data_IF_130547211592
#
_entry.id   IF_130547211592
#
_cell.length_a   1.000
_cell.length_b   1.000
_cell.length_c   1.000
_cell.angle_alpha   90.00
_cell.angle_beta   90.00
_cell.angle_gamma   90.00
#
_symmetry.space_group_name_H-M   'P 1'
#
loop_
_entity.id
_entity.type
_entity.pdbx_description
1 polymer ?
#
# COMPACT_ATOMS: atom_id res chain seq x y z
N UNK A 1 -10.27 -14.66 -14.31
CA UNK A 1 -9.13 -15.46 -14.28
C UNK A 1 -7.67 -14.74 -12.83
N UNK A 2 -7.49 -13.54 -12.87
CA UNK A 2 -6.52 -12.84 -11.64
C UNK A 2 -7.41 -12.82 -10.91
N UNK A 3 -8.88 -12.34 -11.24
CA UNK A 3 -9.61 -12.05 -9.93
C UNK A 3 -10.05 -13.30 -9.09
N UNK A 4 -10.38 -14.35 -9.75
CA UNK A 4 -11.00 -15.76 -9.75
C UNK A 4 -9.24 -16.50 -8.75
N UNK A 5 -7.93 -16.10 -8.81
CA UNK A 5 -6.66 -16.51 -8.41
C UNK A 5 -7.00 -15.79 -6.97
N UNK A 6 -6.70 -14.83 -7.30
CA UNK A 6 -7.12 -13.62 -6.14
C UNK A 6 -8.05 -14.11 -4.86
N UNK A 7 -9.41 -14.38 -5.17
CA UNK A 7 -10.70 -15.00 -4.51
C UNK A 7 -10.21 -15.84 -3.85
N UNK A 8 -9.74 -16.89 -4.95
CA UNK A 8 -8.93 -18.25 -4.09
C UNK A 8 -8.40 -18.21 -3.00
N UNK A 9 -7.16 -17.53 -3.57
CA UNK A 9 -6.11 -17.12 -2.81
C UNK A 9 -6.43 -16.66 -1.04
N UNK A 10 -7.68 -15.97 -0.75
CA UNK A 10 -7.96 -15.62 -0.37
C UNK A 10 -8.84 -16.54 0.66
N UNK A 11 -9.36 -17.12 0.44
CA UNK A 11 -10.47 -18.55 1.24
C UNK A 11 -9.30 -19.43 1.94
N UNK A 12 -8.22 -19.35 1.69
CA UNK A 12 -7.19 -19.92 2.25
C UNK A 12 -6.54 -19.19 3.61
N UNK A 13 -6.89 -17.81 4.08
CA UNK A 13 -6.45 -17.27 4.93
C UNK A 13 -7.24 -17.15 6.22
N UNK A 14 -6.92 -17.42 7.28
CA UNK A 14 -7.52 -16.48 8.46
C UNK A 14 -7.95 -15.09 8.57
N UNK A 15 -9.17 -14.66 8.46
CA UNK A 15 -9.29 -13.26 8.58
C UNK A 15 -9.31 -13.09 10.26
N UNK A 16 -8.45 -12.01 10.96
CA UNK A 16 -8.32 -11.60 12.24
C UNK A 16 -8.79 -10.36 12.90
N UNK A 17 -9.75 -10.14 13.71
CA UNK A 17 -10.30 -8.91 14.36
C UNK A 17 -8.95 -7.70 14.74
N UNK A 18 -9.29 -6.83 13.96
CA UNK A 18 -7.98 -5.57 13.80
C UNK A 18 -8.94 -4.40 14.58
N UNK A 19 -9.87 -3.88 14.27
CA UNK A 19 -10.52 -2.44 14.84
C UNK A 19 -11.95 -2.35 14.56
N UNK A 20 -12.80 -1.85 15.29
CA UNK A 20 -14.38 -1.57 14.85
C UNK A 20 -13.89 -0.45 13.80
N UNK A 21 -15.16 -0.88 12.88
CA UNK A 21 -15.01 0.50 11.65
C UNK A 21 -15.00 1.77 12.08
N UNK A 22 -16.16 2.04 13.40
CA UNK A 22 -16.14 3.30 13.95
C UNK A 22 -14.64 4.03 14.56
N UNK A 23 -13.51 3.05 14.31
CA UNK A 23 -12.45 3.78 14.95
C UNK A 23 -11.38 4.55 13.57
N UNK A 24 -11.89 3.66 12.97
CA UNK A 24 -11.53 3.90 11.02
C UNK A 24 -12.13 4.81 9.70
N UNK A 25 -12.96 5.53 10.46
CA UNK A 25 -13.76 6.13 9.37
C UNK A 25 -13.43 6.79 8.29
N UNK A 26 -14.32 7.40 7.29
CA UNK A 26 -14.08 7.27 6.22
C UNK A 26 -13.14 8.84 5.93
N UNK A 27 -11.90 8.61 5.90
CA UNK A 27 -10.74 9.70 5.24
C UNK A 27 -9.39 9.67 6.83
N UNK A 28 -9.72 8.42 7.69
CA UNK A 28 -9.08 7.68 8.88
C UNK A 28 -8.23 6.85 8.08
N UNK A 29 -6.63 6.66 9.39
CA UNK A 29 -5.81 5.38 8.59
C UNK A 29 -5.58 5.63 10.19
N UNK A 30 -4.66 3.75 10.33
CA UNK A 30 -4.34 3.38 11.62
C UNK A 30 -3.19 2.59 11.43
N UNK A 31 -2.22 2.29 12.01
CA UNK A 31 -1.48 1.09 12.06
C UNK A 31 -1.76 0.18 13.20
N UNK A 32 -1.71 -1.22 12.87
CA UNK A 32 -2.00 -2.17 14.18
C UNK A 32 -0.63 -3.57 13.91
N UNK A 33 -0.37 -4.15 14.76
CA UNK A 33 0.18 -5.56 14.79
C UNK A 33 -0.75 -6.49 14.48
N UNK A 34 -0.79 -7.69 13.49
CA UNK A 34 -1.39 -8.60 12.98
C UNK A 34 -1.34 -9.63 14.12
N UNK A 35 -2.56 -9.82 15.09
CA UNK A 35 -2.64 -10.52 16.37
C UNK A 35 -1.64 -12.30 16.10
N UNK A 36 -1.92 -12.72 14.91
CA UNK A 36 -0.88 -13.88 14.81
C UNK A 36 0.15 -13.85 13.86
N UNK A 37 0.75 -12.92 13.27
CA UNK A 37 1.58 -13.18 12.53
C UNK A 37 3.04 -11.99 13.44
N UNK A 38 2.32 -11.14 13.93
CA UNK A 38 2.90 -10.30 14.73
C UNK A 38 3.51 -9.07 13.55
N UNK A 39 2.64 -9.33 12.69
CA UNK A 39 2.82 -8.18 10.96
C UNK A 39 2.76 -6.60 11.35
N UNK A 40 3.11 -5.68 11.14
CA UNK A 40 2.66 -4.16 11.80
C UNK A 40 2.57 -3.51 10.35
N UNK A 41 1.30 -3.50 10.11
CA UNK A 41 0.50 -3.17 8.88
C UNK A 41 -0.20 -1.92 9.28
N UNK A 42 -0.80 -0.87 8.11
CA UNK A 42 -0.96 0.25 7.86
C UNK A 42 -2.75 0.15 7.29
N UNK A 43 -3.89 0.20 7.79
CA UNK A 43 -5.35 0.63 7.35
C UNK A 43 -5.14 1.60 7.40
N UNK A 44 -6.02 1.75 5.88
CA UNK A 44 -6.51 3.37 5.81
C UNK A 44 -8.40 3.56 4.89
N UNK A 45 -9.20 3.79 5.06
CA UNK A 45 -10.33 3.98 5.00
C UNK A 45 -10.35 5.31 3.86
N UNK A 46 -10.17 5.34 2.48
CA UNK A 46 -10.17 6.27 1.44
C UNK A 46 -11.45 6.14 0.62
N UNK A 47 -12.35 7.12 0.37
CA UNK A 47 -13.50 7.22 -0.28
C UNK A 47 -14.48 5.63 -0.15
N UNK A 48 -14.27 5.75 1.58
CA UNK A 48 -15.08 4.68 2.05
C UNK A 48 -15.24 2.96 1.99
N UNK A 49 -13.02 3.01 1.26
CA UNK A 49 -12.95 1.21 0.92
C UNK A 49 -11.60 1.70 1.42
N UNK A 50 -11.80 0.05 2.23
CA UNK A 50 -10.20 0.22 3.41
C UNK A 50 -9.40 -1.02 2.75
N UNK A 51 -7.97 -0.41 2.78
CA UNK A 51 -6.66 -0.50 2.18
C UNK A 51 -5.80 -0.93 3.40
N UNK A 52 -5.36 -2.47 3.49
CA UNK A 52 -4.56 -2.69 3.97
C UNK A 52 -2.75 -3.17 3.26
N UNK A 53 -1.39 -2.19 4.17
CA UNK A 53 -0.53 -2.66 3.64
C UNK A 53 0.72 -2.76 5.18
N UNK A 54 1.55 -3.29 4.84
CA UNK A 54 2.67 -2.67 5.30
C UNK A 54 3.02 -1.61 5.69
N UNK A 55 3.00 -1.11 7.11
CA UNK A 55 3.07 0.41 7.62
C UNK A 55 4.72 0.59 7.13
N UNK A 56 5.59 -0.11 7.42
CA UNK A 56 6.80 0.27 7.18
C UNK A 56 7.20 0.16 5.33
N UNK A 57 7.61 1.28 4.93
CA UNK A 57 7.57 1.64 3.27
C UNK A 57 9.01 0.67 2.99
N UNK A 58 9.13 -0.05 1.70
CA UNK A 58 9.69 -1.01 1.52
C UNK A 58 11.32 -0.64 1.02
N UNK A 59 11.33 0.81 1.28
CA UNK A 59 12.70 1.00 0.55
C UNK A 59 13.50 1.14 1.78
N UNK A 60 13.59 1.60 3.47
CA UNK A 60 14.52 2.01 3.94
C UNK A 60 13.62 1.50 5.57
N UNK A 61 11.89 1.60 5.26
CA UNK A 61 11.54 1.26 6.63
C UNK A 61 10.74 2.79 7.11
N UNK A 62 10.67 3.79 5.97
CA UNK A 62 10.08 4.60 6.63
C UNK A 62 8.58 4.62 7.06
N UNK A 63 8.00 5.20 7.66
CA UNK A 63 6.56 5.31 8.23
C UNK A 63 5.64 5.63 7.49
N UNK A 64 5.08 4.74 6.71
CA UNK A 64 3.65 5.35 5.69
C UNK A 64 2.66 6.09 6.17
N UNK A 65 2.71 5.77 7.38
CA UNK A 65 1.12 6.47 8.49
C UNK A 65 1.46 7.96 8.71
N UNK A 66 2.43 8.54 7.67
CA UNK A 66 3.31 10.13 8.14
C UNK A 66 3.14 10.34 6.43
N UNK A 67 2.61 9.59 5.54
CA UNK A 67 3.20 9.86 4.21
C UNK A 67 1.69 10.66 3.49
N UNK A 68 1.86 11.42 2.80
CA UNK A 68 0.51 12.01 1.78
C UNK A 68 -0.05 10.84 1.08
N UNK A 69 -1.72 11.00 1.18
CA UNK A 69 -2.22 10.09 0.03
C UNK A 69 -2.25 11.43 -1.16
N UNK A 70 -1.70 10.54 -2.51
CA UNK A 70 -1.99 11.32 -3.67
C UNK A 70 -1.61 10.39 -4.88
N UNK A 71 -2.40 11.20 -6.44
CA UNK A 71 -3.04 9.99 -7.63
C UNK A 71 -1.90 10.62 -8.18
N UNK A 72 -1.47 9.41 -8.76
CA UNK A 72 -0.34 8.94 -9.93
C UNK A 72 -0.70 8.47 -10.71
N UNK A 73 -0.42 8.29 -12.01
CA UNK A 73 -1.14 7.29 -12.70
C UNK A 73 -2.27 6.64 -13.10
N UNK A 74 -3.33 7.34 -12.59
CA UNK A 74 -4.32 6.72 -11.86
C UNK A 74 -4.68 5.82 -10.94
N UNK A 75 -3.28 5.59 -10.28
CA UNK A 75 -3.57 4.91 -8.98
C UNK A 75 -3.48 6.14 -7.88
N UNK A 76 -4.58 5.69 -7.01
CA UNK A 76 -4.41 6.16 -5.15
C UNK A 76 -2.72 5.82 -4.90
N UNK A 77 -2.43 6.83 -4.11
CA UNK A 77 -0.98 6.30 -4.24
C UNK A 77 -0.50 6.74 -2.13
N UNK A 78 0.17 6.28 -1.74
CA UNK A 78 1.10 6.62 -0.22
C UNK A 78 2.36 6.87 -0.83
N UNK A 79 2.64 8.70 -0.09
CA UNK A 79 3.83 9.02 -0.53
C UNK A 79 4.57 8.53 0.65
N UNK A 80 5.90 8.11 0.47
CA UNK A 80 6.45 7.87 1.84
C UNK A 80 7.63 9.34 2.39
N UNK A 81 7.80 9.63 3.49
CA UNK A 81 7.92 11.03 3.89
C UNK A 81 9.50 11.06 4.04
N UNK A 82 9.88 9.87 4.04
CA UNK A 82 11.41 10.19 3.98
C UNK A 82 12.63 10.36 2.68
N UNK A 83 11.67 9.25 1.78
CA UNK A 83 12.04 9.71 -0.14
C UNK A 83 11.03 9.74 -0.65
N UNK A 84 9.50 10.28 -0.87
CA UNK A 84 8.70 10.40 -1.43
C UNK A 84 8.66 9.27 -2.67
N UNK A 85 8.70 8.29 -2.27
CA UNK A 85 8.07 7.07 -3.06
C UNK A 85 6.82 6.36 -2.85
N UNK A 86 6.26 7.06 -4.35
CA UNK A 86 4.79 6.33 -4.21
C UNK A 86 4.38 4.77 -4.51
N UNK A 87 3.45 5.03 -3.71
CA UNK A 87 3.14 3.03 -3.64
C UNK A 87 1.71 2.90 -3.90
N UNK A 88 1.33 2.08 -4.74
CA UNK A 88 0.10 2.17 -5.12
C UNK A 88 -0.49 1.20 -3.64
N UNK A 89 -2.16 1.95 -3.30
CA UNK A 89 -2.45 1.37 -1.72
C UNK A 89 -3.36 0.26 -2.22
N UNK A 90 -3.72 -0.03 -3.44
CA UNK A 90 -4.44 -1.40 -3.87
C UNK A 90 -3.35 -1.95 -3.97
N UNK A 91 -2.38 -1.84 -4.80
CA UNK A 91 -1.78 -3.21 -5.58
C UNK A 91 -0.09 -3.61 -5.04
N UNK A 92 0.35 -2.49 -4.07
CA UNK A 92 1.62 -2.27 -3.34
C UNK A 92 2.92 -1.82 -4.14
N UNK A 93 2.27 -1.52 -5.40
CA UNK A 93 3.23 -1.24 -6.58
C UNK A 93 4.16 0.52 -6.35
N UNK A 94 5.37 -0.20 -6.34
CA UNK A 94 6.49 1.44 -6.67
C UNK A 94 6.60 2.42 -7.69
N UNK A 95 5.31 3.08 -7.58
CA UNK A 95 5.45 4.34 -9.00
C UNK A 95 6.85 5.75 -9.20
N UNK A 96 6.84 6.03 -10.55
CA UNK A 96 7.57 6.33 -10.60
C UNK A 96 7.33 7.60 -11.69
N UNK A 97 8.03 8.28 -12.28
CA UNK A 97 7.89 9.09 -12.98
C UNK A 97 9.55 8.53 -13.94
N UNK A 98 9.81 8.51 -15.38
CA UNK A 98 10.66 7.97 -15.59
C UNK A 98 10.42 8.36 -17.13
N UNK A 99 11.21 8.40 -18.11
CA UNK A 99 11.53 8.97 -19.53
C UNK A 99 11.89 7.29 -20.06
N UNK A 100 11.73 7.03 -21.42
CA UNK A 100 12.60 6.22 -22.52
C UNK A 100 13.82 7.24 -23.25
N UNK A 101 14.81 6.15 -23.48
CA UNK A 101 15.54 6.81 -23.95
C UNK A 101 15.44 6.23 -25.68
N UNK A 102 15.19 7.16 -26.82
CA UNK A 102 15.25 6.48 -27.60
C UNK A 102 16.04 7.57 -29.02
N UNK A 103 16.90 6.84 -30.04
CA UNK A 103 17.59 7.12 -30.89
C UNK A 103 16.81 7.86 -32.16
N UNK A 104 17.40 9.27 -32.51
CA UNK A 104 16.40 9.83 -33.35
C UNK A 104 17.18 9.50 -34.80
N UNK A 105 16.69 10.31 -35.73
CA UNK A 105 17.09 9.63 -37.36
C UNK A 105 18.74 10.26 -37.23
N UNK A 106 19.26 10.77 -36.05
CA UNK A 106 20.80 11.17 -36.63
C UNK A 106 21.75 10.32 -35.60
N UNK A 107 21.03 8.85 -34.89
CA UNK A 107 21.12 8.30 -34.11
C UNK A 107 21.62 9.11 -32.69
N UNK A 108 21.38 10.63 -32.47
CA UNK A 108 21.61 10.98 -30.58
C UNK A 108 20.39 10.83 -30.05
N UNK A 109 20.96 10.50 -28.77
CA UNK A 109 20.09 9.60 -27.96
C UNK A 109 18.71 11.33 -27.04
N UNK A 110 17.56 10.90 -27.40
CA UNK A 110 16.62 11.56 -27.23
C UNK A 110 15.33 11.10 -25.92
N UNK A 111 15.55 11.65 -24.76
CA UNK A 111 14.53 11.62 -23.85
C UNK A 111 12.96 11.47 -24.57
N UNK A 112 12.10 10.42 -23.51
CA UNK A 112 10.20 10.42 -24.39
C UNK A 112 9.94 11.37 -23.30
N UNK A 113 8.67 12.34 -23.52
CA UNK A 113 8.18 12.39 -22.00
C UNK A 113 8.18 11.99 -21.06
N UNK A 114 8.03 12.33 -20.23
CA UNK A 114 8.40 11.72 -18.64
C UNK A 114 6.43 10.80 -18.91
N UNK A 115 6.85 9.77 -18.20
CA UNK A 115 5.31 9.15 -18.13
C UNK A 115 5.83 8.09 -17.11
N UNK A 116 4.88 7.61 -16.34
CA UNK A 116 4.32 7.07 -15.09
C UNK A 116 4.88 5.27 -15.39
N UNK A 117 6.01 5.04 -14.65
CA UNK A 117 6.87 3.58 -14.78
C UNK A 117 6.25 3.22 -13.30
N UNK A 118 6.24 1.77 -13.44
CA UNK A 118 6.19 1.08 -12.14
C UNK A 118 7.32 0.30 -11.52
N UNK A 119 8.00 -0.08 -10.63
CA UNK A 119 8.86 -1.27 -10.19
C UNK A 119 8.52 -2.61 -10.34
N UNK A 120 7.09 -2.49 -10.12
CA UNK A 120 6.40 -3.99 -9.83
C UNK A 120 6.17 -3.77 -8.49
N UNK A 121 5.42 -4.90 -7.86
CA UNK A 121 5.14 -4.97 -6.06
C UNK A 121 6.26 -4.85 -5.66
N UNK A 122 6.44 -3.93 -4.36
CA UNK A 122 7.57 -3.97 -3.61
C UNK A 122 6.37 -3.51 -2.47
N UNK A 123 5.74 -3.20 -1.92
CA UNK A 123 5.39 -3.01 -0.46
C UNK A 123 4.07 -4.34 -0.65
N UNK A 124 4.03 -5.13 0.08
CA UNK A 124 3.04 -6.09 0.48
C UNK A 124 1.45 -5.50 0.85
N UNK A 125 0.85 -5.85 -0.31
CA UNK A 125 -0.88 -5.59 0.59
C UNK A 125 -1.70 -6.54 1.49
N UNK A 126 -2.59 -6.74 1.80
CA UNK A 126 -3.38 -7.38 2.86
C UNK A 126 -4.90 -7.50 2.50
N UNK A 127 -5.42 -8.34 2.71
CA UNK A 127 -7.07 -8.52 2.37
C UNK A 127 -7.24 -8.09 3.67
N UNK A 128 -8.68 -7.25 2.96
CA UNK A 128 -9.46 -6.64 4.74
C UNK A 128 -10.69 -7.18 4.20
N UNK A 129 -11.91 -7.42 5.16
CA UNK A 129 -12.99 -7.43 5.70
C UNK A 129 -13.89 -6.36 6.41
N UNK A 130 -14.81 -6.09 5.79
CA UNK A 130 -15.77 -5.77 6.95
C UNK A 130 -16.91 -6.73 7.07
N UNK A 131 -16.89 -7.00 8.53
CA UNK A 131 -18.29 -7.77 8.74
C UNK A 131 -19.47 -7.21 9.82
N UNK A 132 -20.50 -7.11 8.98
CA UNK A 132 -21.97 -6.69 9.78
C UNK A 132 -21.79 -5.21 9.95
N UNK A 133 -21.09 -4.41 8.93
CA UNK A 133 -20.57 -2.96 8.78
C UNK A 133 -20.28 -2.32 10.03
N UNK A 134 -19.85 -3.54 11.29
CA UNK A 134 -19.08 -2.37 12.56
C UNK A 134 -18.09 -2.97 12.80
N UNK A 135 -17.23 -4.31 12.39
CA UNK A 135 -15.87 -5.10 12.57
C UNK A 135 -14.97 -4.59 11.29
N UNK A 136 -13.89 -4.52 11.79
CA UNK A 136 -12.76 -4.69 10.20
C UNK A 136 -11.54 -5.99 10.85
N UNK A 137 -11.77 -6.93 9.36
CA UNK A 137 -10.86 -8.13 10.00
C UNK A 137 -9.35 -7.58 8.78
N UNK A 138 -8.92 -8.33 9.18
CA UNK A 138 -7.76 -8.41 7.82
C UNK A 138 -7.41 -10.13 7.49
N UNK A 139 -6.56 -9.86 6.83
CA UNK A 139 -5.68 -11.80 6.62
C UNK A 139 -4.45 -11.38 5.83
N UNK A 140 -3.62 -11.79 6.56
CA UNK A 140 -1.88 -11.47 5.94
C UNK A 140 -1.66 -12.53 5.30
N UNK A 141 -2.14 -11.16 3.75
CA UNK A 141 -1.49 -12.65 2.51
C UNK A 141 -0.33 -12.87 2.44
N UNK A 142 0.98 -12.67 3.11
CA UNK A 142 2.24 -13.34 3.55
C UNK A 142 2.13 -15.00 3.76
N UNK A 143 0.92 -15.41 4.11
CA UNK A 143 0.27 -16.61 4.24
C UNK A 143 0.11 -17.50 3.21
N UNK A 144 -0.44 -16.63 2.27
CA UNK A 144 -0.37 -17.63 1.42
C UNK A 144 0.04 -18.89 0.79
N UNK A 145 0.20 -19.51 0.68
CA UNK A 145 0.86 -21.03 0.16
C UNK A 145 1.59 -20.25 -1.50
N UNK A 146 3.13 -20.63 -1.27
CA UNK A 146 3.86 -20.09 -2.44
C UNK A 146 4.10 -18.83 -2.50
N UNK A 147 3.44 -17.76 -1.88
CA UNK A 147 3.22 -16.28 -1.75
C UNK A 147 5.10 -15.95 -2.15
N UNK A 148 5.45 -15.43 -2.76
CA UNK A 148 6.46 -14.81 -3.34
C UNK A 148 7.29 -13.85 -2.06
N UNK A 149 8.40 -13.66 -1.61
CA UNK A 149 9.14 -12.84 -0.09
C UNK A 149 9.01 -11.73 -1.20
N UNK A 150 8.56 -10.33 -0.82
CA UNK A 150 8.99 -8.79 -1.29
C UNK A 150 9.87 -8.00 -0.19
N UNK A 151 10.15 -6.91 -1.11
CA UNK A 151 11.11 -6.20 -0.26
C UNK A 151 10.81 -5.38 0.88
N UNK A 152 9.14 -5.02 0.99
CA UNK A 152 8.63 -4.77 2.35
C UNK A 152 8.55 -5.60 3.87
N UNK A 153 8.37 -6.74 3.25
CA UNK A 153 8.59 -8.46 4.22
C UNK A 153 9.87 -8.02 5.14
N UNK A 154 10.99 -7.40 4.59
CA UNK A 154 12.56 -7.04 5.24
C UNK A 154 11.67 -6.18 6.48
N UNK A 155 10.94 -5.08 6.57
CA UNK A 155 10.40 -4.28 7.22
C UNK A 155 9.01 -5.00 8.47
N UNK A 156 8.71 -5.40 8.05
CA UNK A 156 7.33 -5.61 7.90
C UNK A 156 6.76 -6.47 9.39
N UNK A 157 8.27 -6.29 10.05
CA UNK A 157 8.38 -7.14 11.86
C UNK A 157 8.73 -5.83 12.70
N UNK A 158 9.22 -4.46 11.85
CA UNK A 158 9.69 -3.46 12.93
C UNK A 158 8.77 -2.80 13.70
N UNK A 159 8.22 -2.89 14.74
CA UNK A 159 7.34 -1.99 15.27
C UNK A 159 7.80 -0.56 15.35
N UNK A 160 8.77 -0.04 14.91
CA UNK A 160 9.40 1.12 15.08
C UNK A 160 8.16 2.77 15.31
N UNK A 161 7.44 2.80 16.37
CA UNK A 161 6.89 3.60 17.10
C UNK A 161 5.46 3.21 15.86
N UNK A 162 4.84 2.28 15.62
CA UNK A 162 3.31 2.55 15.31
C UNK A 162 2.27 4.05 15.57
N UNK A 163 2.52 4.93 15.10
CA UNK A 163 2.62 6.12 15.45
C UNK A 163 0.56 6.20 16.14
N UNK A 164 0.75 6.79 17.31
CA UNK A 164 -0.70 6.81 17.63
C UNK A 164 -1.35 8.06 16.26
N UNK A 165 -2.97 7.75 16.20
CA UNK A 165 -4.12 8.39 15.87
C UNK A 165 -3.47 9.44 15.09
N UNK A 166 -3.16 9.67 13.94
CA UNK A 166 -2.98 11.10 13.40
C UNK A 166 -4.25 11.30 13.00
N UNK A 167 -4.66 12.84 14.51
CA UNK A 167 -5.58 13.30 13.91
C UNK A 167 -5.50 14.52 12.60
N UNK A 168 -6.18 14.01 11.45
CA UNK A 168 -6.71 14.82 10.43
C UNK A 168 -6.93 14.13 9.53
N UNK A 169 -7.27 14.59 8.92
CA UNK A 169 -8.53 14.13 7.74
C UNK A 169 -7.39 13.54 6.64
N UNK A 170 -7.38 12.40 6.13
CA UNK A 170 -7.00 12.05 4.90
C UNK A 170 -7.32 12.86 3.59
N UNK A 171 -6.75 13.67 2.78
CA UNK A 171 -7.16 14.20 1.79
C UNK A 171 -6.11 13.81 0.54
N UNK A 172 -7.16 13.55 -0.52
CA UNK A 172 -5.97 13.09 -1.81
C UNK A 172 -5.51 14.19 -2.15
N UNK A 173 -4.07 14.58 -2.13
CA UNK A 173 -3.10 16.01 -2.18
C UNK A 173 -3.14 15.94 -3.62
N UNK A 174 -3.73 16.77 -5.00
CA UNK A 174 -3.34 16.52 -6.42
C UNK A 174 -3.21 15.39 -7.03
N UNK A 175 -3.94 15.60 -8.46
CA UNK A 175 -3.16 14.91 -9.32
C UNK A 175 -2.49 14.90 -10.27
N UNK A 176 -1.45 14.12 -10.29
CA UNK A 176 0.07 13.74 -11.11
C UNK A 176 -0.93 13.65 -12.35
N UNK A 177 -1.55 14.23 -13.30
CA UNK A 177 -1.42 13.93 -14.46
C UNK A 177 -0.53 14.15 -16.00
#
# INVERSE_FOLDING_TARGET
MADEALAAARDLLTFEFVCKLEELPEGARRCVLLPSSKRSVMLMNLRGKIYCMDQACYHHGGPLMNGDIEEMGGKVTVKCPWHAYHIAVATGEGLYMGMDMALDAHGRSQPSPPKVKSKGVKQRTHFVEVRDDEDVYVADSSLIPGSAVIVSDIYAFRPFTIPEKVKGEVKIHSRFE
#
